data_IF_261522605468
#
_entry.id   IF_261522605468
#
_cell.length_a   1.000
_cell.length_b   1.000
_cell.length_c   1.000
_cell.angle_alpha   90.00
_cell.angle_beta   90.00
_cell.angle_gamma   90.00
#
_symmetry.space_group_name_H-M   'P 1'
#
loop_
_entity.id
_entity.type
_entity.pdbx_description
1 polymer ?
#
# COMPACT_ATOMS: atom_id res chain seq x y z
N UNK A 1 -20.13 -0.60 10.80
CA UNK A 1 -18.76 -0.17 12.26
C UNK A 1 -17.46 0.47 11.61
N UNK A 2 -17.57 1.62 12.04
CA UNK A 2 -16.30 2.63 11.27
C UNK A 2 -15.00 1.83 11.44
N UNK A 3 -14.68 1.19 12.70
CA UNK A 3 -13.63 0.67 13.11
C UNK A 3 -13.04 -0.66 11.83
N UNK A 4 -13.88 -1.11 11.62
CA UNK A 4 -13.66 -2.22 10.59
C UNK A 4 -13.71 -1.61 8.88
N UNK A 5 -13.97 -0.94 8.54
CA UNK A 5 -13.98 0.10 7.12
C UNK A 5 -12.85 0.84 6.94
N UNK A 6 -12.34 1.40 8.71
CA UNK A 6 -11.21 2.52 8.72
C UNK A 6 -10.10 1.36 8.33
N UNK A 7 -10.09 0.30 8.79
CA UNK A 7 -8.54 -0.93 8.89
C UNK A 7 -8.94 -1.00 7.54
N UNK A 8 -9.76 -1.42 6.54
CA UNK A 8 -9.88 -2.11 5.36
C UNK A 8 -9.43 -0.75 4.37
N UNK A 9 -9.72 0.05 4.73
CA UNK A 9 -9.09 1.47 3.50
C UNK A 9 -7.33 1.34 4.35
N UNK A 10 -7.53 1.58 5.54
CA UNK A 10 -5.78 1.71 5.39
C UNK A 10 -4.92 0.41 4.91
N UNK A 11 -6.02 -0.60 5.34
CA UNK A 11 -4.81 -1.87 4.48
C UNK A 11 -4.69 -2.00 2.97
N UNK A 12 -5.99 -1.47 1.99
CA UNK A 12 -5.95 -0.59 1.00
C UNK A 12 -4.91 -0.26 0.73
N UNK A 13 -4.52 1.28 0.99
CA UNK A 13 -3.87 2.14 1.16
C UNK A 13 -2.44 1.79 1.19
N UNK A 14 -2.06 0.91 2.06
CA UNK A 14 -0.52 0.57 2.71
C UNK A 14 -0.40 -0.43 1.11
N UNK A 15 -1.09 -1.11 0.95
CA UNK A 15 -1.28 -2.03 -0.28
C UNK A 15 -0.93 -1.73 -1.45
N UNK A 16 -1.19 -0.83 -1.45
CA UNK A 16 -1.26 -0.10 -3.13
C UNK A 16 0.48 0.83 -2.71
N UNK A 17 0.90 1.74 -1.76
CA UNK A 17 1.79 2.00 -1.65
C UNK A 17 3.07 0.97 -1.36
N UNK A 18 2.67 -0.08 -0.98
CA UNK A 18 3.70 -0.96 -1.29
C UNK A 18 4.43 -1.82 -2.67
N UNK A 19 3.18 -1.79 -3.63
CA UNK A 19 3.25 -2.39 -4.70
C UNK A 19 4.17 -1.03 -5.31
N UNK A 20 3.87 0.34 -5.32
CA UNK A 20 4.66 0.94 -6.09
C UNK A 20 6.21 1.43 -5.71
N UNK A 21 6.17 0.88 -4.68
CA UNK A 21 7.75 1.03 -4.01
C UNK A 21 8.82 -0.41 -4.73
N UNK A 22 7.49 -1.35 -3.94
CA UNK A 22 8.18 -2.83 -4.76
C UNK A 22 8.45 -2.42 -6.46
N UNK A 23 7.59 -1.63 -7.23
CA UNK A 23 7.86 -1.25 -8.58
C UNK A 23 9.15 -1.04 -8.76
N UNK A 24 9.08 0.42 -8.61
CA UNK A 24 10.38 1.63 -8.24
C UNK A 24 11.57 0.51 -7.76
N UNK A 25 11.85 0.22 -6.69
CA UNK A 25 13.29 -0.63 -6.34
C UNK A 25 13.56 -1.26 -7.73
N UNK A 26 12.04 -1.53 -8.03
CA UNK A 26 12.82 -2.90 -9.22
C UNK A 26 12.98 -2.26 -10.12
N UNK A 27 12.39 -1.04 -10.78
CA UNK A 27 12.81 -0.28 -12.28
C UNK A 27 14.07 0.69 -11.71
N UNK A 28 14.00 0.72 -10.83
CA UNK A 28 15.30 1.96 -10.63
C UNK A 28 15.82 1.61 -9.16
N UNK A 29 17.11 0.49 -9.60
CA UNK A 29 17.75 -0.27 -8.27
C UNK A 29 18.95 0.63 -7.73
N UNK A 30 18.47 1.23 -7.46
CA UNK A 30 19.92 2.60 -7.18
C UNK A 30 19.90 2.21 -5.49
#
# INVERSE_FOLDING_TARGET
>A
VVLAASLVIALVVVAVESVFRFVMTTIYPD
#
